data_IF_538530411398
#
_entry.id   IF_538530411398
#
_cell.length_a   1.000
_cell.length_b   1.000
_cell.length_c   1.000
_cell.angle_alpha   90.00
_cell.angle_beta   90.00
_cell.angle_gamma   90.00
#
_symmetry.space_group_name_H-M   'P 1'
#
loop_
_entity.id
_entity.type
_entity.pdbx_description
1 polymer ?
#
# COMPACT_ATOMS: atom_id res chain seq x y z
N UNK A 1 -2.50 -44.56 -13.98
CA UNK A 1 -3.42 -44.13 -12.90
C UNK A 1 -2.54 -43.80 -11.53
N UNK A 2 -1.54 -44.27 -11.17
CA UNK A 2 -0.23 -43.82 -9.67
C UNK A 2 -0.13 -42.27 -9.97
N UNK A 3 0.23 -41.77 -10.84
CA UNK A 3 0.61 -40.17 -10.68
C UNK A 3 -0.69 -39.17 -10.48
N UNK A 4 -1.92 -39.75 -10.84
CA UNK A 4 -3.44 -39.09 -10.92
C UNK A 4 -3.84 -39.27 -8.80
N UNK A 5 -3.79 -40.34 -8.57
CA UNK A 5 -3.53 -40.72 -7.23
C UNK A 5 -2.52 -39.77 -6.31
N UNK A 6 -1.40 -39.22 -6.69
CA UNK A 6 -0.21 -39.09 -5.95
C UNK A 6 -0.71 -37.20 -6.03
N UNK A 7 -0.89 -36.94 -6.75
CA UNK A 7 -1.38 -35.18 -7.26
C UNK A 7 -2.44 -35.14 -6.14
N UNK A 8 -3.97 -36.25 -6.50
CA UNK A 8 -4.97 -36.08 -5.39
C UNK A 8 -4.84 -35.82 -4.23
N UNK A 9 -3.72 -36.63 -3.40
CA UNK A 9 -3.40 -37.11 -2.49
C UNK A 9 -2.47 -35.25 -1.92
N UNK A 10 -1.45 -35.21 -2.53
CA UNK A 10 -0.98 -33.59 -2.54
C UNK A 10 -1.99 -32.30 -2.28
N UNK A 11 -2.99 -32.18 -3.30
CA UNK A 11 -3.43 -31.40 -3.24
C UNK A 11 -5.03 -31.49 -1.71
N UNK A 12 -5.24 -32.57 -1.52
CA UNK A 12 -5.83 -32.57 -0.09
C UNK A 12 -5.18 -32.13 0.97
N UNK A 13 -3.80 -32.77 1.11
CA UNK A 13 -2.65 -32.23 2.16
C UNK A 13 -2.69 -30.89 1.88
N UNK A 14 -2.17 -30.14 0.76
CA UNK A 14 -2.20 -28.61 0.62
C UNK A 14 -3.63 -27.65 1.45
N UNK A 15 -4.59 -28.69 0.84
CA UNK A 15 -6.25 -28.27 1.61
C UNK A 15 -6.22 -28.08 2.81
N UNK A 16 -5.75 -29.23 3.46
CA UNK A 16 -5.88 -29.08 5.04
C UNK A 16 -4.90 -28.21 5.76
N UNK A 17 -3.82 -28.15 5.03
CA UNK A 17 -2.67 -26.80 5.98
C UNK A 17 -3.47 -25.61 5.48
N UNK A 18 -4.05 -25.14 4.53
CA UNK A 18 -4.98 -23.82 4.54
C UNK A 18 -5.91 -23.59 5.37
N UNK A 19 -6.30 -24.86 5.89
CA UNK A 19 -7.40 -24.86 6.50
C UNK A 19 -7.05 -24.77 8.12
N UNK A 20 -5.54 -25.40 8.45
CA UNK A 20 -5.24 -25.25 9.92
C UNK A 20 -5.17 -23.87 9.97
N UNK A 21 -4.06 -22.95 8.74
CA UNK A 21 -4.00 -21.51 8.39
C UNK A 21 -5.03 -20.90 9.08
N UNK A 22 -6.29 -21.41 8.51
CA UNK A 22 -7.74 -20.46 8.76
C UNK A 22 -7.92 -20.40 9.74
N UNK A 23 -8.16 -21.39 10.70
CA UNK A 23 -8.26 -22.18 12.25
C UNK A 23 -7.46 -21.33 13.44
N UNK A 24 -5.79 -21.41 13.11
CA UNK A 24 -5.23 -21.16 13.66
C UNK A 24 -5.13 -19.41 13.87
N UNK A 25 -5.64 -18.66 12.44
CA UNK A 25 -5.52 -17.48 12.64
C UNK A 25 -6.74 -17.09 13.39
N UNK A 26 -7.66 -17.73 13.49
CA UNK A 26 -9.08 -17.42 14.05
C UNK A 26 -8.99 -17.63 15.91
N UNK A 27 -7.82 -17.69 16.31
CA UNK A 27 -7.45 -17.99 17.81
C UNK A 27 -7.33 -19.30 17.96
N UNK A 28 -7.11 -20.51 17.39
CA UNK A 28 -7.53 -22.35 18.02
C UNK A 28 -6.16 -22.53 17.90
N UNK A 29 -5.37 -22.82 18.90
CA UNK A 29 -4.34 -23.29 19.00
C UNK A 29 -3.93 -24.57 19.10
N UNK A 30 -4.75 -25.53 19.19
CA UNK A 30 -4.49 -26.48 18.37
C UNK A 30 -3.93 -26.71 17.43
N UNK A 31 -4.90 -26.13 16.55
CA UNK A 31 -4.95 -25.72 14.79
C UNK A 31 -3.22 -24.82 14.64
N UNK A 32 -3.05 -24.37 15.49
CA UNK A 32 -1.36 -23.51 15.71
C UNK A 32 -0.41 -24.56 15.78
N UNK A 33 -0.27 -25.43 16.53
CA UNK A 33 0.56 -26.30 16.81
C UNK A 33 0.46 -26.87 15.82
N UNK A 34 -0.78 -27.77 15.28
CA UNK A 34 -1.04 -28.87 13.87
C UNK A 34 -0.42 -28.00 12.55
N UNK A 35 -0.65 -26.65 12.62
CA UNK A 35 0.16 -26.14 11.30
C UNK A 35 1.13 -25.92 11.48
N UNK A 36 2.06 -26.51 12.54
CA UNK A 36 3.78 -25.93 12.96
C UNK A 36 4.23 -27.13 12.32
N UNK A 37 3.70 -28.08 12.95
CA UNK A 37 4.04 -29.44 12.48
C UNK A 37 4.20 -29.79 11.03
N UNK A 38 2.90 -29.43 10.39
CA UNK A 38 2.08 -29.83 8.99
C UNK A 38 3.38 -29.21 7.90
N UNK A 39 3.89 -27.74 8.16
CA UNK A 39 4.47 -27.32 7.72
C UNK A 39 5.41 -27.61 7.89
N UNK A 40 6.15 -28.55 8.56
CA UNK A 40 7.54 -29.29 8.11
C UNK A 40 7.49 -29.73 6.49
N UNK A 41 8.48 -30.16 5.62
CA UNK A 41 8.36 -31.05 4.39
C UNK A 41 8.57 -30.28 3.02
N UNK A 42 8.49 -30.85 2.19
CA UNK A 42 8.22 -30.39 0.73
C UNK A 42 7.32 -29.28 0.55
N UNK A 43 7.13 -28.39 -0.52
CA UNK A 43 6.47 -27.22 -0.67
C UNK A 43 5.04 -27.67 -1.39
N UNK A 44 4.11 -28.13 -0.16
CA UNK A 44 2.88 -28.15 -0.66
C UNK A 44 1.84 -27.60 -1.51
N UNK A 45 2.37 -26.17 -0.96
CA UNK A 45 1.65 -25.50 -2.19
C UNK A 45 1.63 -25.00 -3.59
N UNK A 46 2.65 -25.58 -4.13
CA UNK A 46 3.10 -25.77 -5.33
C UNK A 46 1.74 -26.62 -5.88
N UNK A 47 1.19 -27.65 -5.45
CA UNK A 47 -0.18 -28.61 -5.78
C UNK A 47 -1.59 -27.38 -5.90
N UNK A 48 -1.42 -26.41 -5.65
CA UNK A 48 -2.86 -25.65 -5.71
C UNK A 48 -2.52 -24.33 -6.54
N UNK A 49 -3.45 -24.09 -6.91
CA UNK A 49 -3.49 -22.51 -8.05
C UNK A 49 -3.37 -21.69 -6.47
N UNK A 50 -2.76 -20.22 -7.55
CA UNK A 50 -1.79 -19.38 -6.89
C UNK A 50 -3.24 -18.61 -6.06
N UNK A 51 -4.23 -18.61 -6.94
CA UNK A 51 -5.69 -17.38 -6.11
C UNK A 51 -6.13 -18.68 -4.83
N UNK A 52 -6.45 -19.49 -5.02
CA UNK A 52 -6.31 -20.43 -3.55
C UNK A 52 -5.41 -20.40 -2.20
N UNK A 53 -4.62 -20.45 -2.89
CA UNK A 53 -3.63 -19.92 -1.29
C UNK A 53 -3.76 -18.43 -1.22
N UNK A 54 -3.35 -17.41 -2.45
CA UNK A 54 -3.78 -15.67 -2.12
C UNK A 54 -4.95 -15.67 -0.89
N UNK A 55 -6.29 -16.47 -1.65
CA UNK A 55 -7.81 -16.16 -0.95
C UNK A 55 -7.36 -16.89 0.85
N UNK A 56 -6.68 -18.03 0.92
CA UNK A 56 -6.65 -18.46 2.04
C UNK A 56 -5.58 -17.45 3.42
N UNK A 57 -4.20 -17.13 2.42
CA UNK A 57 -3.60 -16.14 3.41
C UNK A 57 -4.21 -14.46 3.78
N UNK A 58 -5.38 -14.39 2.79
CA UNK A 58 -6.31 -13.43 2.57
C UNK A 58 -6.77 -13.38 4.34
N UNK A 59 -7.32 -14.43 4.66
CA UNK A 59 -8.44 -14.70 5.21
C UNK A 59 -7.79 -14.77 6.54
N UNK A 60 -6.54 -15.72 6.78
CA UNK A 60 -5.76 -15.16 7.80
C UNK A 60 -5.19 -14.33 8.29
N UNK A 61 -4.68 -13.45 7.61
CA UNK A 61 -4.33 -12.08 7.52
C UNK A 61 -5.37 -11.19 8.45
N UNK A 62 -6.75 -11.44 7.47
CA UNK A 62 -7.97 -10.35 7.95
C UNK A 62 -8.34 -11.14 9.31
N UNK A 63 -8.33 -12.34 10.25
CA UNK A 63 -8.29 -12.24 11.22
C UNK A 63 -7.88 -11.92 12.31
N UNK A 64 -8.09 -12.66 13.87
CA UNK A 64 -7.54 -11.62 14.95
C UNK A 64 -6.29 -12.54 15.63
N UNK A 65 -5.68 -13.13 14.49
CA UNK A 65 -4.24 -13.73 14.52
C UNK A 65 -3.84 -13.95 13.49
N UNK A 66 -3.17 -12.77 12.54
CA UNK A 66 -2.79 -12.85 11.24
C UNK A 66 -1.59 -13.35 11.73
N UNK A 67 -0.37 -13.46 12.70
CA UNK A 67 0.69 -13.98 12.59
C UNK A 67 1.03 -15.37 12.85
N UNK A 68 -0.42 -16.18 12.12
CA UNK A 68 0.21 -17.19 11.89
C UNK A 68 0.25 -17.71 10.63
N UNK A 69 0.26 -16.61 10.02
CA UNK A 69 1.03 -16.52 8.12
C UNK A 69 2.28 -16.81 8.58
N UNK A 70 2.97 -16.23 9.74
CA UNK A 70 4.53 -16.46 9.58
C UNK A 70 4.89 -18.19 9.79
N UNK A 71 3.90 -19.08 9.71
CA UNK A 71 4.28 -20.05 10.24
C UNK A 71 4.89 -20.87 8.72
N UNK A 72 3.78 -20.52 7.60
CA UNK A 72 4.28 -21.21 5.94
C UNK A 72 5.32 -20.34 5.84
N UNK A 73 5.30 -18.68 6.13
CA UNK A 73 6.97 -18.08 5.72
C UNK A 73 7.55 -18.75 6.55
N UNK A 74 8.09 -18.81 7.32
CA UNK A 74 9.21 -19.55 7.59
C UNK A 74 9.47 -21.23 7.19
N UNK A 75 8.46 -21.81 7.06
CA UNK A 75 8.70 -22.95 6.41
C UNK A 75 8.81 -22.88 4.78
N UNK A 76 9.19 -21.67 4.33
CA UNK A 76 9.21 -21.03 2.87
C UNK A 76 7.94 -21.48 2.25
N UNK A 77 6.88 -21.94 2.41
CA UNK A 77 5.76 -22.44 1.63
C UNK A 77 5.40 -21.00 0.60
N UNK A 78 5.52 -20.02 1.17
CA UNK A 78 4.96 -18.94 0.17
C UNK A 78 6.15 -18.00 -0.57
N UNK A 79 7.30 -18.74 -0.41
CA UNK A 79 8.69 -18.45 -1.28
C UNK A 79 8.43 -18.16 -2.90
N UNK A 80 7.47 -19.27 -3.53
CA UNK A 80 7.54 -19.03 -4.85
C UNK A 80 6.24 -17.88 -5.45
N UNK A 81 5.68 -16.88 -3.73
CA UNK A 81 5.10 -16.17 -4.03
C UNK A 81 5.74 -14.99 -3.65
N UNK A 82 7.11 -14.72 -3.67
CA UNK A 82 7.98 -13.66 -3.46
C UNK A 82 8.12 -13.39 -2.04
N UNK A 83 7.27 -13.99 -0.90
CA UNK A 83 7.28 -14.44 0.63
C UNK A 83 8.45 -15.17 1.21
N UNK A 84 9.92 -15.08 0.72
CA UNK A 84 10.71 -16.01 1.27
C UNK A 84 10.87 -16.49 2.57
N UNK A 85 11.33 -15.05 2.98
CA UNK A 85 11.74 -15.84 4.44
C UNK A 85 10.85 -14.33 5.58
N UNK A 86 10.90 -14.69 6.58
CA UNK A 86 10.97 -13.29 7.62
C UNK A 86 11.91 -12.97 7.67
N UNK A 87 11.86 -11.76 7.82
CA UNK A 87 13.24 -10.84 8.03
C UNK A 87 13.16 -10.07 9.84
N UNK A 88 11.72 -9.61 10.27
CA UNK A 88 11.19 -9.74 11.52
C UNK A 88 10.43 -9.82 11.61
N UNK A 89 9.38 -9.88 13.20
CA UNK A 89 8.42 -9.70 12.88
C UNK A 89 7.94 -8.59 13.22
N UNK A 90 6.35 -8.55 12.84
CA UNK A 90 6.00 -7.13 12.78
C UNK A 90 4.34 -7.63 13.44
N UNK A 91 3.99 -6.99 14.83
CA UNK A 91 2.83 -7.45 15.15
C UNK A 91 1.68 -6.72 14.32
N UNK A 92 1.76 -7.82 13.41
CA UNK A 92 0.54 -7.68 12.34
C UNK A 92 -1.16 -7.44 12.50
N UNK A 93 -1.16 -8.05 14.03
CA UNK A 93 -2.61 -7.72 14.66
C UNK A 93 -2.48 -6.32 14.94
N UNK A 94 -1.91 -5.46 15.14
CA UNK A 94 -1.49 -4.05 15.18
C UNK A 94 -2.28 -2.79 14.42
N UNK A 95 -2.07 -3.25 13.07
CA UNK A 95 -2.52 -2.95 11.59
C UNK A 95 -4.27 -2.97 12.02
N UNK A 96 -4.66 -2.05 11.33
CA UNK A 96 -5.99 -2.57 11.14
C UNK A 96 -6.50 -3.88 10.23
N UNK A 97 -7.29 -4.56 10.34
CA UNK A 97 -7.89 -5.12 9.72
C UNK A 97 -8.28 -5.32 8.03
N UNK A 98 -7.59 -4.59 7.33
CA UNK A 98 -7.40 -4.03 6.23
C UNK A 98 -6.92 -4.75 5.39
N UNK A 99 -7.49 -5.30 4.14
CA UNK A 99 -6.71 -5.75 2.96
C UNK A 99 -5.15 -5.23 2.44
N UNK A 100 -5.34 -4.07 1.83
CA UNK A 100 -4.18 -3.40 1.59
C UNK A 100 -2.87 -3.40 2.95
N UNK A 101 -3.54 -2.82 4.31
CA UNK A 101 -2.41 -2.73 5.26
C UNK A 101 -2.06 -3.90 5.88
N UNK A 102 -2.39 -4.93 5.93
CA UNK A 102 -2.25 -6.38 6.43
C UNK A 102 -1.10 -7.23 5.43
N UNK A 103 -1.62 -7.07 4.19
CA UNK A 103 -0.78 -7.47 2.88
C UNK A 103 0.49 -6.41 2.95
N UNK A 104 0.61 -5.05 3.26
CA UNK A 104 1.94 -4.23 3.06
C UNK A 104 2.67 -4.95 4.46
N UNK A 105 2.25 -4.76 5.40
CA UNK A 105 2.77 -5.32 6.90
C UNK A 105 3.24 -6.82 6.36
N UNK A 106 2.85 -7.98 6.21
CA UNK A 106 3.11 -8.88 6.14
C UNK A 106 4.47 -8.71 5.04
N UNK A 107 4.18 -8.01 3.79
CA UNK A 107 5.63 -7.45 2.77
C UNK A 107 6.84 -7.81 3.37
N UNK A 108 6.39 -6.23 4.26
CA UNK A 108 7.17 -5.74 5.06
C UNK A 108 8.15 -6.60 6.06
N UNK A 109 7.53 -7.57 6.68
CA UNK A 109 8.07 -8.41 7.62
C UNK A 109 8.96 -9.55 6.82
N UNK A 110 8.37 -9.31 5.43
CA UNK A 110 9.04 -11.10 4.81
C UNK A 110 10.37 -9.76 4.49
N UNK A 111 10.74 -8.80 4.08
CA UNK A 111 11.36 -7.96 2.92
C UNK A 111 11.22 -8.28 1.93
N UNK A 112 9.87 -8.51 1.52
CA UNK A 112 9.46 -8.92 -0.19
C UNK A 112 9.27 -7.10 -0.71
N UNK A 113 9.94 -7.75 -2.44
CA UNK A 113 9.33 -6.63 -3.03
C UNK A 113 7.70 -6.91 -3.40
N UNK A 114 6.68 -5.24 -3.32
CA UNK A 114 5.43 -5.64 -3.77
C UNK A 114 5.39 -6.15 -5.18
N UNK A 115 5.48 -6.20 -6.10
CA UNK A 115 6.31 -6.39 -7.69
C UNK A 115 5.89 -7.87 -7.44
N UNK A 116 6.91 -8.61 -6.55
CA UNK A 116 7.42 -10.17 -7.10
C UNK A 116 6.23 -10.09 -6.18
N UNK A 117 5.59 -10.02 -5.32
CA UNK A 117 4.48 -10.52 -4.35
C UNK A 117 2.94 -10.15 -4.86
N UNK A 118 2.70 -9.51 -5.70
CA UNK A 118 1.31 -8.95 -6.88
C UNK A 118 1.79 -10.09 -7.94
N UNK A 119 3.34 -10.18 -8.50
CA UNK A 119 2.92 -11.39 -9.54
C UNK A 119 2.93 -12.59 -9.10
N UNK A 120 3.16 -13.10 -7.86
CA UNK A 120 3.31 -14.26 -7.45
C UNK A 120 1.79 -15.14 -7.08
N UNK A 121 0.72 -14.11 -6.57
CA UNK A 121 -0.64 -13.89 -6.18
C UNK A 121 -1.23 -13.97 -7.32
N UNK A 122 -1.16 -13.17 -8.24
CA UNK A 122 -1.74 -12.38 -9.47
C UNK A 122 -2.63 -11.59 -8.74
N UNK A 123 -2.40 -10.33 -8.01
CA UNK A 123 -2.85 -8.83 -7.82
C UNK A 123 -2.60 -8.11 -8.68
N UNK A 124 -3.73 -7.14 -8.85
CA UNK A 124 -3.60 -6.19 -10.17
C UNK A 124 -2.63 -5.29 -9.66
N UNK A 125 -2.64 -4.37 -11.14
CA UNK A 125 -1.23 -3.28 -11.05
C UNK A 125 -1.54 -2.13 -10.18
N UNK A 126 -3.21 -2.16 -10.14
CA UNK A 126 -3.68 -0.44 -9.15
C UNK A 126 -2.83 -1.29 -7.68
N UNK A 127 -3.20 -2.77 -6.49
CA UNK A 127 -2.75 -3.08 -5.98
C UNK A 127 -1.51 -2.26 -5.74
N UNK A 128 -0.56 -3.11 -6.91
CA UNK A 128 0.89 -3.02 -6.70
C UNK A 128 1.15 -1.47 -5.99
N UNK A 129 0.94 -0.29 -6.82
CA UNK A 129 0.88 0.92 -7.06
C UNK A 129 0.48 1.06 -5.21
N UNK A 130 -0.44 1.07 -4.93
CA UNK A 130 -0.92 1.39 -3.75
C UNK A 130 -0.08 0.70 -2.55
N UNK A 131 0.75 -0.65 -2.65
CA UNK A 131 1.31 -1.13 -2.01
C UNK A 131 3.10 -0.19 -1.75
N UNK A 132 3.46 0.17 -2.95
CA UNK A 132 4.09 0.65 -3.10
C UNK A 132 4.08 2.33 -2.74
N UNK A 133 3.00 2.88 -2.53
CA UNK A 133 2.26 4.22 -2.33
C UNK A 133 2.21 4.41 -0.63
N UNK A 134 2.15 3.18 0.21
CA UNK A 134 2.65 2.76 1.39
C UNK A 134 3.99 2.70 1.76
N UNK A 135 4.79 1.98 1.20
CA UNK A 135 5.85 2.12 1.05
C UNK A 135 6.53 3.51 0.89
N UNK A 136 6.45 4.30 -0.05
CA UNK A 136 7.33 5.64 0.01
C UNK A 136 6.62 6.40 1.07
N UNK A 137 5.38 6.39 1.75
CA UNK A 137 5.19 6.96 2.46
C UNK A 137 5.37 6.76 3.70
N UNK A 138 5.75 5.39 4.05
CA UNK A 138 5.96 4.93 5.68
C UNK A 138 7.58 5.33 5.73
N UNK A 139 8.24 5.21 4.55
CA UNK A 139 9.57 5.36 4.41
C UNK A 139 10.19 7.03 4.05
N UNK A 140 9.33 8.07 3.81
CA UNK A 140 9.37 9.29 3.76
C UNK A 140 10.18 10.00 4.96
N UNK A 141 11.39 10.66 4.75
CA UNK A 141 11.73 11.40 5.94
C UNK A 141 10.88 11.99 6.77
N UNK A 142 11.21 12.61 8.18
CA UNK A 142 10.38 13.20 8.90
C UNK A 142 10.26 14.40 8.48
N UNK A 143 8.69 15.26 8.04
CA UNK A 143 8.52 16.26 7.58
C UNK A 143 8.91 17.38 8.77
N UNK A 144 9.72 18.32 8.69
CA UNK A 144 9.85 19.70 9.93
C UNK A 144 9.13 20.54 9.63
N UNK A 145 8.15 20.28 8.73
CA UNK A 145 6.77 21.21 8.57
C UNK A 145 5.71 21.14 7.57
N UNK A 146 4.80 22.18 7.88
CA UNK A 146 3.43 21.49 7.25
C UNK A 146 3.71 21.64 6.15
N UNK A 147 5.22 22.38 5.33
CA UNK A 147 5.14 22.45 3.97
C UNK A 147 6.09 20.79 3.13
N UNK A 148 6.40 20.52 3.96
CA UNK A 148 7.21 19.19 4.10
C UNK A 148 5.86 18.16 4.14
N UNK A 149 5.47 18.29 4.89
CA UNK A 149 4.55 17.24 4.73
C UNK A 149 3.01 17.29 3.66
N UNK A 150 3.03 18.27 3.49
CA UNK A 150 2.01 18.70 1.96
C UNK A 150 2.64 18.22 0.51
N UNK A 151 4.26 18.21 0.68
CA UNK A 151 5.05 17.81 -0.41
C UNK A 151 4.67 15.76 -0.22
N UNK A 152 4.57 15.57 1.27
CA UNK A 152 4.59 14.04 0.74
C UNK A 152 3.35 13.60 0.78
N UNK A 153 2.30 14.11 0.97
CA UNK A 153 0.84 13.99 0.96
C UNK A 153 0.53 14.18 -0.67
N UNK A 154 0.92 15.23 -1.45
CA UNK A 154 0.47 16.15 -2.57
C UNK A 154 -0.13 14.81 -3.28
N UNK A 155 0.80 13.81 -3.43
CA UNK A 155 -0.02 12.38 -4.45
C UNK A 155 -0.90 11.76 -3.40
N UNK A 156 -1.69 11.62 -5.02
CA UNK A 156 -3.15 10.66 -4.02
C UNK A 156 -2.73 9.68 -3.18
N UNK A 157 -3.63 9.39 -1.97
CA UNK A 157 -3.38 7.98 -0.90
C UNK A 157 -4.13 7.34 -1.16
N UNK A 158 -4.13 5.53 -0.88
CA UNK A 158 -4.90 4.67 -1.28
C UNK A 158 -5.85 4.85 -0.09
N UNK A 159 -5.95 5.42 0.93
CA UNK A 159 -6.65 5.50 2.21
C UNK A 159 -6.37 6.77 2.82
N UNK A 160 -7.28 7.34 3.36
CA UNK A 160 -7.32 8.63 4.15
C UNK A 160 -5.81 8.53 5.20
N UNK A 161 -5.03 9.46 5.01
CA UNK A 161 -4.00 10.53 5.65
C UNK A 161 -3.96 9.88 7.17
N UNK A 162 -5.12 9.82 8.03
CA UNK A 162 -5.39 9.88 8.96
C UNK A 162 -5.13 8.36 9.65
N UNK A 163 -6.10 7.77 8.77
CA UNK A 163 -5.87 5.86 8.88
C UNK A 163 -4.64 5.51 8.46
N UNK A 164 -3.87 5.82 8.02
CA UNK A 164 -2.06 5.11 7.29
C UNK A 164 -1.66 5.50 8.53
N UNK A 165 -1.52 6.98 9.05
CA UNK A 165 -0.46 7.41 9.92
C UNK A 165 -1.03 6.50 11.39
N UNK A 166 -2.05 6.31 11.16
CA UNK A 166 -2.47 5.74 13.33
C UNK A 166 -2.18 4.15 12.85
N UNK A 167 -2.68 3.45 11.56
CA UNK A 167 -1.85 2.47 11.10
C UNK A 167 -0.49 2.41 11.49
N UNK A 168 0.37 2.91 11.15
CA UNK A 168 1.65 3.05 10.70
C UNK A 168 2.17 3.56 12.16
N UNK A 169 1.68 4.35 13.52
CA UNK A 169 2.25 4.66 14.84
C UNK A 169 1.70 3.58 15.42
N UNK A 170 1.04 2.48 14.79
CA UNK A 170 1.02 1.29 15.77
C UNK A 170 2.16 0.21 15.57
N UNK A 171 3.05 0.58 15.12
CA UNK A 171 3.94 -0.21 14.31
C UNK A 171 5.02 0.44 15.08
N UNK A 172 5.25 1.85 14.65
CA UNK A 172 6.69 3.16 14.82
C UNK A 172 6.15 3.65 15.94
N UNK A 173 6.43 3.97 16.63
CA UNK A 173 6.71 4.89 17.67
C UNK A 173 7.06 6.55 16.80
N UNK A 174 7.89 6.61 15.88
CA UNK A 174 8.23 7.83 14.91
C UNK A 174 6.73 8.60 14.06
N UNK A 175 5.90 7.84 14.05
CA UNK A 175 4.37 8.18 13.23
C UNK A 175 3.67 8.95 14.36
N UNK A 176 3.94 9.08 15.69
CA UNK A 176 3.52 10.13 16.89
C UNK A 176 3.26 11.92 16.62
N UNK A 177 4.70 12.35 16.24
CA UNK A 177 4.81 13.28 15.27
C UNK A 177 3.99 13.62 14.14
N UNK A 178 3.95 12.65 13.46
CA UNK A 178 3.79 12.77 12.16
C UNK A 178 1.96 13.31 11.96
N UNK A 179 1.35 12.47 13.15
CA UNK A 179 -0.27 12.65 13.24
C UNK A 179 -0.53 14.35 13.83
N UNK A 180 0.06 14.54 14.72
CA UNK A 180 0.34 15.55 15.24
C UNK A 180 0.32 16.94 14.68
N UNK A 181 1.58 16.83 13.07
CA UNK A 181 1.77 17.87 11.93
C UNK A 181 0.26 17.42 11.27
N UNK A 182 -0.14 16.50 10.87
CA UNK A 182 -1.30 16.26 9.71
C UNK A 182 -2.51 16.87 10.69
N UNK A 183 -2.97 16.38 12.21
CA UNK A 183 -4.39 17.06 12.80
C UNK A 183 -3.72 18.39 12.42
N UNK A 184 -2.63 18.95 12.46
CA UNK A 184 -2.50 20.57 12.27
C UNK A 184 -2.40 21.29 10.60
N UNK A 185 -2.06 20.38 9.97
CA UNK A 185 -2.51 20.69 8.24
C UNK A 185 -3.67 20.85 7.92
N UNK A 186 -4.56 19.44 8.74
CA UNK A 186 -6.42 19.28 8.60
C UNK A 186 -7.28 20.43 8.96
N UNK A 187 -6.65 20.86 10.19
CA UNK A 187 -7.26 22.02 10.55
C UNK A 187 -6.85 23.53 10.31
N UNK A 188 -5.74 24.00 9.04
CA UNK A 188 -5.22 24.77 8.65
C UNK A 188 -6.15 24.92 7.36
N UNK A 189 -6.80 23.76 6.65
CA UNK A 189 -7.79 23.99 5.65
C UNK A 189 -6.99 24.17 4.20
N UNK A 190 -5.39 23.82 4.23
CA UNK A 190 -4.62 24.09 3.47
C UNK A 190 -4.40 23.39 2.12
N UNK A 191 -4.62 23.75 0.84
CA UNK A 191 -3.84 22.94 0.23
C UNK A 191 -3.12 22.01 0.20
N UNK A 192 -3.47 21.16 -0.48
CA UNK A 192 -2.06 20.05 -0.91
C UNK A 192 -2.16 18.82 -1.56
N UNK A 193 -3.11 18.64 -2.19
CA UNK A 193 -3.59 17.73 -3.56
C UNK A 193 -3.96 18.77 -4.32
N UNK A 194 -3.98 18.46 -6.13
CA UNK A 194 -4.93 18.59 -7.06
C UNK A 194 -6.16 19.03 -7.06
N UNK A 195 -6.61 18.65 -6.13
CA UNK A 195 -8.45 18.27 -5.99
C UNK A 195 -8.36 19.39 -4.86
N UNK A 196 -7.90 20.07 -4.09
CA UNK A 196 -7.75 20.72 -3.47
C UNK A 196 -7.61 22.31 -4.07
N UNK A 197 -7.09 22.43 -5.73
CA UNK A 197 -7.17 23.65 -6.33
C UNK A 197 -8.19 24.24 -6.41
N UNK A 198 -8.29 25.78 -6.03
CA UNK A 198 -9.16 26.80 -6.53
C UNK A 198 -9.53 26.36 -7.69
N UNK A 199 -8.75 25.83 -8.88
CA UNK A 199 -9.44 25.78 -10.20
C UNK A 199 -9.02 24.46 -11.29
N UNK A 200 -9.95 24.03 -11.87
CA UNK A 200 -10.35 22.86 -12.35
C UNK A 200 -9.83 22.73 -13.73
N UNK A 201 -9.55 21.59 -13.74
CA UNK A 201 -9.12 21.07 -15.31
C UNK A 201 -10.46 21.97 -16.28
N UNK A 202 -11.15 22.02 -16.18
CA UNK A 202 -12.25 22.52 -16.87
C UNK A 202 -12.06 23.93 -17.22
N UNK A 203 -11.71 24.73 -16.45
CA UNK A 203 -11.16 25.74 -16.74
C UNK A 203 -10.24 26.61 -16.94
N UNK A 204 -8.90 25.25 -17.12
CA UNK A 204 -7.93 25.92 -18.02
C UNK A 204 -7.77 25.91 -18.94
N UNK A 205 -8.94 25.05 -19.45
CA UNK A 205 -8.92 24.56 -21.09
C UNK A 205 -10.25 25.48 -21.81
N UNK A 206 -10.91 26.26 -20.43
CA UNK A 206 -11.62 27.42 -21.33
C UNK A 206 -10.81 28.45 -21.29
N UNK A 207 -9.77 28.25 -20.44
CA UNK A 207 -8.59 29.68 -20.46
C UNK A 207 -7.59 29.54 -21.69
N UNK A 208 -7.75 28.58 -22.56
CA UNK A 208 -6.93 28.62 -23.83
C UNK A 208 -5.80 27.31 -23.70
N UNK A 209 -5.87 26.29 -22.81
CA UNK A 209 -4.87 25.52 -22.31
C UNK A 209 -4.88 24.12 -22.95
N UNK A 210 -4.46 23.91 -23.96
CA UNK A 210 -4.28 22.47 -24.48
C UNK A 210 -4.43 21.32 -23.52
N UNK A 211 -5.26 20.85 -23.51
CA UNK A 211 -5.88 19.11 -23.11
C UNK A 211 -4.25 18.96 -22.34
N UNK A 212 -3.05 18.47 -23.24
CA UNK A 212 -2.18 17.70 -22.59
C UNK A 212 -1.01 19.14 -21.95
N UNK A 213 -1.24 19.91 -21.76
CA UNK A 213 -1.29 21.04 -21.03
C UNK A 213 -1.33 21.26 -19.23
N UNK A 214 -2.60 20.86 -19.17
CA UNK A 214 -3.26 21.29 -18.20
C UNK A 214 -3.04 20.53 -16.83
N UNK A 215 -2.24 19.38 -17.10
CA UNK A 215 -1.94 18.28 -16.29
C UNK A 215 -0.56 19.01 -15.34
N UNK A 216 0.91 19.17 -16.33
CA UNK A 216 1.95 19.77 -16.24
C UNK A 216 1.26 21.21 -15.48
N UNK A 217 0.63 22.12 -15.57
CA UNK A 217 0.36 23.68 -15.26
C UNK A 217 -0.28 23.39 -13.95
N UNK A 218 -1.08 22.14 -13.66
CA UNK A 218 -1.64 21.97 -12.19
C UNK A 218 -0.81 22.17 -11.31
N UNK A 219 0.10 20.97 -11.50
CA UNK A 219 1.53 20.85 -10.52
C UNK A 219 1.95 21.73 -10.34
N UNK A 220 2.49 22.96 -11.61
CA UNK A 220 3.13 24.00 -11.17
C UNK A 220 2.68 24.85 -10.25
N UNK A 221 1.28 25.10 -10.30
CA UNK A 221 0.38 25.45 -9.59
C UNK A 221 -0.03 24.93 -7.96
N UNK A 222 -0.60 23.58 -8.31
CA UNK A 222 0.35 23.14 -6.54
C UNK A 222 1.70 23.37 -5.88
N UNK A 223 2.83 23.48 -6.62
CA UNK A 223 3.87 23.47 -5.97
C UNK A 223 4.04 24.90 -5.68
N UNK A 224 2.86 26.12 -5.99
CA UNK A 224 2.97 27.67 -6.06
C UNK A 224 2.16 27.88 -4.36
N UNK A 225 1.03 26.81 -4.44
CA UNK A 225 -0.11 26.97 -3.59
C UNK A 225 1.01 26.26 -1.85
N UNK A 226 1.60 25.23 -2.64
CA UNK A 226 2.30 24.40 -1.41
C UNK A 226 3.29 25.35 -0.90
N UNK A 227 3.93 26.57 -1.66
CA UNK A 227 5.19 27.52 -0.82
C UNK A 227 4.00 28.27 -0.22
N UNK A 228 3.02 28.86 -0.75
CA UNK A 228 2.55 30.15 -0.09
C UNK A 228 0.89 30.08 -0.31
N UNK A 229 -0.32 29.62 0.38
CA UNK A 229 -0.94 29.13 0.45
C UNK A 229 -2.02 29.82 0.38
N UNK A 230 -1.99 31.49 0.32
CA UNK A 230 -2.88 32.37 -0.13
C UNK A 230 -3.09 32.41 -1.35
N UNK A 231 -2.27 31.74 -1.87
CA UNK A 231 -2.59 31.56 -3.53
C UNK A 231 -3.39 31.06 -4.13
N UNK A 232 -4.28 30.16 -3.74
CA UNK A 232 -5.26 29.47 -3.50
C UNK A 232 -6.62 30.16 -4.35
N UNK A 233 -6.60 31.08 -4.84
CA UNK A 233 -7.67 31.34 -5.47
C UNK A 233 -8.00 31.42 -7.08
N UNK A 234 -9.27 31.37 -7.36
CA UNK A 234 -9.56 31.08 -8.66
C UNK A 234 -8.79 32.25 -9.58
N UNK A 235 -8.93 33.56 -9.01
CA UNK A 235 -8.60 34.15 -10.31
C UNK A 235 -7.13 34.30 -10.23
N UNK A 236 -6.54 34.19 -9.67
CA UNK A 236 -5.02 34.16 -8.69
C UNK A 236 -4.35 32.93 -10.02
N UNK A 237 -4.70 32.19 -9.74
CA UNK A 237 -4.24 30.42 -9.65
C UNK A 237 -4.56 31.11 -11.66
N UNK A 238 -6.03 31.31 -11.77
CA UNK A 238 -6.42 31.50 -13.12
C UNK A 238 -5.03 32.63 -14.23
N UNK A 239 -4.78 33.55 -13.63
CA UNK A 239 -3.49 34.69 -13.89
C UNK A 239 -2.26 33.80 -13.97
N UNK A 240 -2.09 32.98 -13.32
CA UNK A 240 -0.46 32.07 -13.01
C UNK A 240 -1.12 31.12 -14.11
N UNK A 241 -1.46 30.22 -14.53
CA UNK A 241 -1.93 29.41 -15.55
C UNK A 241 -1.37 29.97 -16.61
N UNK A 242 -2.14 31.62 -17.28
CA UNK A 242 -1.78 31.33 -18.62
C UNK A 242 -0.66 32.02 -18.80
N UNK A 243 0.27 32.81 -17.46
CA UNK A 243 1.92 33.05 -17.35
C UNK A 243 2.57 31.71 -17.70
N UNK A 244 1.89 30.53 -17.37
CA UNK A 244 3.21 29.54 -16.87
C UNK A 244 2.33 28.47 -18.19
N UNK A 245 1.96 28.62 -19.10
CA UNK A 245 1.74 28.04 -20.35
C UNK A 245 2.36 27.98 -21.38
N UNK A 246 3.08 28.91 -21.45
CA UNK A 246 4.21 28.62 -22.52
C UNK A 246 5.66 28.44 -21.86
N UNK A 247 6.09 28.53 -20.69
CA UNK A 247 7.08 28.00 -20.41
C UNK A 247 7.28 26.37 -19.83
N UNK A 248 5.95 25.80 -20.44
CA UNK A 248 6.09 24.26 -20.22
C UNK A 248 6.34 23.87 -21.04
N UNK A 249 6.65 24.54 -22.49
CA UNK A 249 6.42 24.18 -24.01
C UNK A 249 7.92 23.60 -24.12
N UNK A 250 8.85 24.09 -23.63
CA UNK A 250 10.48 24.29 -23.72
C UNK A 250 11.38 22.73 -22.78
N UNK A 251 9.91 21.86 -22.76
CA UNK A 251 10.39 20.25 -21.92
C UNK A 251 10.42 19.02 -22.86
N UNK A 252 9.39 19.05 -24.15
CA UNK A 252 9.70 18.19 -25.16
C UNK A 252 10.56 18.23 -25.86
N UNK A 253 11.67 18.91 -26.64
CA UNK A 253 12.61 19.26 -27.17
C UNK A 253 13.74 19.11 -26.98
N UNK A 254 14.28 17.84 -26.11
CA UNK A 254 15.47 17.51 -25.87
C UNK A 254 15.14 15.50 -25.19
#
# INVERSE_FOLDING_TARGET
MTKKVGEVRRMEAAAKVLELLRRAAEGDEAAHEELAAACGGADIFAALPPRRVRDAVQAALLACRPQAVYLPVRAGRLARFGLRQLRFELPLQALPAQMLLRWWGLIRACGGRPAQVVQGFGFSRSFQRDLERLDELYFAPQPASLRELKQQLRQPLPQPAEELYTAFAALDPRFKERCALLERLQASGEAYTLEMLAIRPASLRALGLPGDRVGPVRELLLDAVIRAPALNRYETLAKMATELAPLTQRRRNF
#
